data_IF_668121539076
#
_entry.id   IF_668121539076
#
_cell.length_a   1.000
_cell.length_b   1.000
_cell.length_c   1.000
_cell.angle_alpha   90.00
_cell.angle_beta   90.00
_cell.angle_gamma   90.00
#
_symmetry.space_group_name_H-M   'P 1'
#
loop_
_entity.id
_entity.type
_entity.pdbx_description
1 polymer ?
#
# COMPACT_ATOMS: atom_id res chain seq x y z
N UNK A 1 -36.11 9.56 10.90
CA UNK A 1 -35.04 9.42 11.87
C UNK A 1 -34.50 10.79 11.95
N UNK A 2 -33.32 11.51 12.69
CA UNK A 2 -32.99 12.65 13.16
C UNK A 2 -31.76 12.09 12.30
N UNK A 3 -30.88 13.12 11.42
CA UNK A 3 -29.68 13.32 11.33
C UNK A 3 -28.47 13.33 11.81
N UNK A 4 -28.44 13.47 13.16
CA UNK A 4 -27.50 13.25 14.39
C UNK A 4 -27.26 11.29 14.68
N UNK A 5 -29.23 10.83 14.51
CA UNK A 5 -28.56 9.29 15.04
C UNK A 5 -28.15 8.43 13.63
N UNK A 6 -28.41 9.20 12.79
CA UNK A 6 -28.11 8.56 11.49
C UNK A 6 -26.41 8.54 11.09
N UNK A 7 -25.69 9.82 11.48
CA UNK A 7 -24.24 9.75 11.99
C UNK A 7 -23.58 9.11 12.77
N UNK A 8 -24.70 9.26 14.06
CA UNK A 8 -23.72 8.57 14.50
C UNK A 8 -24.14 6.66 14.61
N UNK A 9 -24.96 6.27 13.84
CA UNK A 9 -25.26 4.65 13.77
C UNK A 9 -24.14 4.76 12.32
N UNK A 10 -23.87 5.81 11.12
CA UNK A 10 -22.76 5.21 10.55
C UNK A 10 -21.32 5.11 11.02
N UNK A 11 -20.81 5.92 12.43
CA UNK A 11 -20.30 6.22 13.19
C UNK A 11 -20.07 4.59 13.86
N UNK A 12 -20.73 4.03 13.90
CA UNK A 12 -20.69 2.59 14.79
C UNK A 12 -20.56 1.50 13.86
N UNK A 13 -21.59 1.82 12.72
CA UNK A 13 -20.84 0.39 11.64
C UNK A 13 -19.45 0.64 10.79
N UNK A 14 -19.22 1.91 10.87
CA UNK A 14 -17.27 2.08 10.60
C UNK A 14 -16.79 1.55 11.61
N UNK A 15 -16.65 1.46 12.94
CA UNK A 15 -15.88 1.05 13.80
C UNK A 15 -16.12 -0.38 13.85
N UNK A 16 -17.35 -0.96 13.93
CA UNK A 16 -17.60 -2.50 13.95
C UNK A 16 -17.35 -2.83 12.40
N UNK A 17 -16.87 -2.08 11.70
CA UNK A 17 -16.40 -2.79 10.52
C UNK A 17 -14.62 -2.80 10.02
N UNK A 18 -13.93 -2.31 10.74
CA UNK A 18 -12.69 -1.99 11.17
C UNK A 18 -12.32 -3.66 11.78
N UNK A 19 -13.21 -3.93 13.29
CA UNK A 19 -13.03 -4.75 14.09
C UNK A 19 -12.72 -6.03 13.20
N UNK A 20 -13.75 -5.98 11.55
CA UNK A 20 -13.74 -7.12 10.63
C UNK A 20 -12.42 -7.19 10.07
N UNK A 21 -11.44 -7.85 10.41
CA UNK A 21 -9.99 -8.39 10.12
C UNK A 21 -10.05 -9.24 8.73
N UNK A 22 -11.18 -10.35 8.34
CA UNK A 22 -11.28 -11.28 6.92
C UNK A 22 -11.70 -9.84 5.75
N UNK A 23 -11.41 -10.03 4.76
CA UNK A 23 -12.13 -9.84 3.71
C UNK A 23 -12.71 -11.26 2.90
N UNK A 24 -13.69 -11.35 2.81
CA UNK A 24 -14.71 -11.95 2.44
C UNK A 24 -14.93 -11.59 1.00
N UNK A 25 -14.53 -12.69 0.38
CA UNK A 25 -15.01 -12.62 -1.24
C UNK A 25 -16.52 -13.40 -1.84
N UNK A 26 -16.67 -12.99 -2.52
CA UNK A 26 -18.26 -13.77 -3.02
C UNK A 26 -17.53 -15.42 -3.37
N UNK A 27 -18.32 -16.12 -3.18
CA UNK A 27 -18.10 -17.88 -3.23
C UNK A 27 -16.97 -17.97 -1.99
N UNK A 28 -16.66 -17.54 -1.23
CA UNK A 28 -16.04 -18.21 0.07
C UNK A 28 -16.75 -18.91 0.88
N UNK A 29 -16.50 -19.63 1.18
CA UNK A 29 -17.71 -20.80 2.02
C UNK A 29 -17.33 -20.25 3.38
N UNK A 30 -18.15 -20.21 4.35
CA UNK A 30 -18.05 -19.69 5.65
C UNK A 30 -18.07 -20.98 6.50
N UNK A 31 -17.60 -21.31 8.00
CA UNK A 31 -18.41 -22.31 8.77
C UNK A 31 -18.85 -20.99 10.35
N UNK A 32 -19.25 -21.46 10.98
CA UNK A 32 -19.95 -20.67 12.35
C UNK A 32 -18.94 -20.57 12.88
N UNK A 33 -17.27 -21.45 12.80
CA UNK A 33 -15.94 -21.21 13.77
C UNK A 33 -14.93 -19.88 12.89
N UNK A 34 -15.82 -19.72 11.73
CA UNK A 34 -14.50 -18.75 11.03
C UNK A 34 -14.94 -17.03 11.27
N UNK A 35 -16.19 -16.87 12.31
CA UNK A 35 -16.57 -15.92 12.73
C UNK A 35 -16.31 -15.60 14.37
N UNK A 36 -15.46 -16.80 14.77
CA UNK A 36 -15.25 -16.41 15.97
C UNK A 36 -13.68 -15.46 16.10
N UNK A 37 -13.27 -14.62 17.17
CA UNK A 37 -12.40 -13.88 17.20
C UNK A 37 -10.88 -14.70 17.22
N UNK A 38 -11.00 -15.79 17.39
CA UNK A 38 -9.94 -16.67 16.91
C UNK A 38 -9.55 -16.53 15.76
N UNK A 39 -10.39 -16.91 15.03
CA UNK A 39 -9.89 -16.93 13.69
C UNK A 39 -9.70 -15.85 12.97
N UNK A 40 -10.12 -14.75 13.36
CA UNK A 40 -10.31 -12.83 12.81
C UNK A 40 -9.21 -12.71 13.52
N UNK A 41 -8.38 -13.33 14.41
CA UNK A 41 -7.02 -12.98 15.18
C UNK A 41 -5.98 -13.49 13.68
N UNK A 42 -6.10 -14.84 13.34
CA UNK A 42 -5.17 -15.14 12.24
C UNK A 42 -4.97 -14.12 11.02
N UNK A 43 -6.21 -13.73 10.56
CA UNK A 43 -5.89 -13.04 9.28
C UNK A 43 -5.78 -11.55 9.71
N UNK A 44 -5.74 -11.31 10.67
CA UNK A 44 -5.06 -9.50 11.11
C UNK A 44 -3.27 -9.84 10.92
N UNK A 45 -2.89 -10.71 10.84
CA UNK A 45 -1.54 -10.74 10.00
C UNK A 45 -1.57 -11.01 8.50
N UNK A 46 -0.92 -9.75 7.92
CA UNK A 46 -0.77 -9.50 6.13
C UNK A 46 0.31 -10.65 6.40
N UNK A 47 0.49 -11.51 5.39
CA UNK A 47 1.18 -12.74 5.02
C UNK A 47 2.34 -11.70 3.93
N UNK A 48 3.17 -12.40 4.27
CA UNK A 48 4.75 -11.79 2.61
C UNK A 48 3.98 -12.04 1.70
N UNK A 49 4.21 -11.37 0.47
CA UNK A 49 4.36 -11.30 -0.73
C UNK A 49 5.00 -12.82 -0.97
N UNK A 50 3.58 -14.05 -1.85
CA UNK A 50 4.43 -15.18 -2.25
C UNK A 50 5.27 -15.16 -3.33
N UNK A 51 5.06 -14.24 -4.32
CA UNK A 51 6.00 -14.19 -5.50
C UNK A 51 6.52 -13.09 -5.60
N UNK A 52 7.60 -12.88 -6.45
CA UNK A 52 8.32 -11.94 -6.83
C UNK A 52 7.50 -11.09 -8.09
N UNK A 53 7.05 -10.10 -7.98
CA UNK A 53 6.43 -8.76 -8.78
C UNK A 53 7.23 -9.10 -9.89
N UNK A 54 8.92 -8.75 -9.88
CA UNK A 54 9.03 -8.44 -11.26
C UNK A 54 9.43 -9.90 -12.01
N UNK A 55 9.42 -10.94 -11.50
CA UNK A 55 9.55 -11.99 -12.11
C UNK A 55 8.02 -12.57 -12.68
N UNK A 56 7.08 -12.28 -12.12
CA UNK A 56 5.49 -12.51 -12.65
C UNK A 56 5.45 -11.36 -14.03
N UNK A 57 6.17 -10.46 -13.97
CA UNK A 57 5.97 -9.08 -14.71
C UNK A 57 6.71 -9.13 -16.02
N UNK A 58 7.85 -10.02 -15.85
CA UNK A 58 9.02 -10.04 -16.67
C UNK A 58 9.78 -9.16 -16.70
N UNK A 59 9.94 -8.12 -15.73
CA UNK A 59 10.41 -7.08 -15.84
C UNK A 59 11.59 -6.50 -15.30
N UNK A 60 12.86 -6.30 -15.80
CA UNK A 60 13.89 -5.85 -14.79
C UNK A 60 14.64 -4.83 -14.27
N UNK A 61 14.32 -4.41 -12.58
CA UNK A 61 14.19 -3.20 -12.48
C UNK A 61 16.05 -2.17 -12.60
N UNK A 62 16.95 -2.88 -13.26
CA UNK A 62 18.13 -2.27 -13.95
C UNK A 62 17.73 -1.03 -14.63
N UNK A 63 17.05 -1.66 -15.62
CA UNK A 63 17.29 -1.38 -16.88
C UNK A 63 16.15 0.53 -16.91
N UNK A 64 15.41 -0.04 -15.89
CA UNK A 64 14.05 1.06 -15.73
C UNK A 64 14.34 2.18 -14.59
N UNK A 65 15.81 2.17 -14.28
CA UNK A 65 16.14 3.74 -13.73
C UNK A 65 15.72 4.61 -13.64
N UNK A 66 14.73 5.19 -14.69
CA UNK A 66 14.20 6.23 -14.75
C UNK A 66 12.83 6.52 -14.56
N UNK A 67 12.26 5.06 -14.08
CA UNK A 67 11.05 5.39 -13.69
C UNK A 67 10.88 5.80 -12.08
N UNK A 68 10.99 6.81 -11.65
CA UNK A 68 10.68 7.39 -10.32
C UNK A 68 9.63 6.80 -9.47
N UNK A 69 8.42 6.53 -10.33
CA UNK A 69 7.11 5.97 -9.55
C UNK A 69 7.29 4.29 -9.00
N UNK A 70 8.20 3.68 -9.73
CA UNK A 70 8.54 1.96 -9.60
C UNK A 70 9.19 2.41 -8.43
N UNK A 71 10.80 3.03 -8.53
CA UNK A 71 11.64 2.77 -7.40
C UNK A 71 11.25 3.34 -6.43
N UNK A 72 10.52 4.89 -6.30
CA UNK A 72 9.90 5.04 -4.78
C UNK A 72 8.91 4.23 -4.05
N UNK A 73 8.50 3.45 -4.72
CA UNK A 73 7.25 2.08 -3.93
C UNK A 73 8.76 1.38 -3.17
N UNK A 74 9.63 0.74 -3.84
CA UNK A 74 10.65 0.33 -2.79
C UNK A 74 11.48 1.18 -1.85
N UNK A 75 11.39 2.23 -1.51
CA UNK A 75 11.92 3.32 -0.57
C UNK A 75 11.00 4.11 0.40
N UNK A 76 11.51 3.82 2.00
CA UNK A 76 11.32 4.54 2.79
C UNK A 76 10.74 5.95 2.16
N UNK A 77 9.80 6.39 2.92
CA UNK A 77 9.42 8.36 3.26
C UNK A 77 10.66 8.87 3.27
N UNK A 78 12.07 8.28 3.99
CA UNK A 78 13.04 9.10 4.45
C UNK A 78 14.47 8.72 3.41
N UNK A 79 13.56 7.79 2.25
CA UNK A 79 14.59 7.68 1.12
C UNK A 79 15.57 6.01 1.20
N UNK A 80 15.36 5.93 2.35
CA UNK A 80 16.17 4.71 2.68
C UNK A 80 15.10 3.53 1.58
N UNK A 81 16.34 2.71 1.36
CA UNK A 81 16.03 1.31 0.09
C UNK A 81 15.40 0.43 1.48
N UNK A 82 14.08 0.04 1.13
CA UNK A 82 13.04 -1.26 1.85
C UNK A 82 14.04 -2.58 1.84
N UNK A 83 13.59 -3.04 3.31
CA UNK A 83 14.48 -4.72 3.39
C UNK A 83 13.84 -5.73 2.48
N UNK A 84 14.76 -6.66 2.28
CA UNK A 84 13.62 -7.72 1.70
C UNK A 84 12.63 -8.17 1.96
N UNK A 85 12.69 -8.16 3.64
CA UNK A 85 11.49 -8.51 4.18
C UNK A 85 10.34 -7.89 4.31
N UNK A 86 10.42 -6.43 3.61
CA UNK A 86 9.41 -5.02 3.60
C UNK A 86 8.77 -6.08 2.31
N UNK A 87 9.97 -5.60 1.30
CA UNK A 87 9.49 -5.98 -0.37
C UNK A 87 9.31 -7.06 -0.87
N UNK A 88 9.19 -8.14 0.02
CA UNK A 88 9.17 -9.43 -0.51
C UNK A 88 9.80 -10.37 -1.98
N UNK A 89 10.79 -9.47 -2.69
CA UNK A 89 11.53 -9.55 -3.58
C UNK A 89 12.51 -10.96 -3.62
N UNK A 90 12.59 -11.73 -4.51
CA UNK A 90 13.73 -12.25 -4.31
C UNK A 90 15.04 -11.68 -4.64
N UNK A 91 16.05 -12.47 -3.86
CA UNK A 91 17.50 -11.78 -3.55
C UNK A 91 17.87 -11.12 -4.72
N UNK A 92 18.07 -11.74 -5.64
CA UNK A 92 18.71 -11.42 -6.99
C UNK A 92 18.01 -9.87 -7.79
N UNK A 93 16.88 -9.80 -7.44
CA UNK A 93 15.45 -8.66 -7.71
C UNK A 93 15.40 -7.50 -7.10
N UNK A 94 16.10 -8.09 -5.59
CA UNK A 94 16.35 -7.29 -4.50
C UNK A 94 17.85 -6.66 -4.75
N UNK A 95 18.58 -6.81 -5.24
CA UNK A 95 19.97 -6.43 -5.56
C UNK A 95 19.72 -5.77 -6.96
N UNK A 96 19.07 -5.86 -7.83
CA UNK A 96 18.99 -5.47 -8.76
C UNK A 96 18.32 -4.16 -8.75
N UNK A 97 16.74 -4.41 -8.16
CA UNK A 97 16.13 -3.06 -7.71
C UNK A 97 17.47 -2.25 -6.66
N UNK A 98 17.64 -2.26 -5.77
CA UNK A 98 18.27 -1.23 -5.23
C UNK A 98 19.66 -0.78 -5.91
N UNK A 99 20.87 -1.72 -6.71
CA UNK A 99 21.23 -1.01 -8.21
C UNK A 99 21.08 0.28 -8.69
N UNK A 100 19.42 -0.21 -9.27
CA UNK A 100 18.48 0.74 -10.18
C UNK A 100 18.22 2.06 -9.11
N UNK A 101 18.33 1.84 -7.87
CA UNK A 101 17.44 3.31 -7.00
C UNK A 101 18.92 4.08 -6.52
N UNK A 102 19.86 3.52 -6.52
CA UNK A 102 21.45 4.16 -6.28
C UNK A 102 21.98 4.43 -7.68
N UNK A 103 21.89 3.90 -8.54
CA UNK A 103 21.58 4.58 -9.94
C UNK A 103 20.48 6.24 -10.55
N UNK A 104 19.72 5.74 -10.11
CA UNK A 104 18.96 6.71 -9.94
C UNK A 104 19.07 8.52 -9.39
N UNK A 105 19.59 7.93 -8.41
CA UNK A 105 20.10 9.02 -6.82
C UNK A 105 21.06 9.38 -7.47
N UNK A 106 22.36 8.63 -7.96
CA UNK A 106 23.62 8.96 -8.29
C UNK A 106 23.49 9.53 -10.09
N UNK A 107 22.51 9.56 -10.72
CA UNK A 107 21.99 10.65 -11.73
C UNK A 107 21.58 11.90 -11.48
N UNK A 108 21.06 12.49 -9.74
CA UNK A 108 20.50 13.32 -9.91
C UNK A 108 18.60 13.04 -9.83
N UNK A 109 18.28 12.15 -10.86
CA UNK A 109 16.71 11.98 -11.03
C UNK A 109 16.18 11.52 -10.11
N UNK A 110 16.23 11.16 -9.02
CA UNK A 110 15.46 10.88 -7.50
C UNK A 110 15.88 11.23 -6.12
N UNK A 111 15.49 12.54 -5.39
CA UNK A 111 16.32 12.68 -4.55
C UNK A 111 16.69 11.43 -3.17
N UNK A 112 17.35 11.53 -2.79
CA UNK A 112 17.94 10.25 -1.25
C UNK A 112 17.91 10.48 0.10
N UNK A 113 16.84 11.43 0.38
CA UNK A 113 16.37 11.90 1.48
C UNK A 113 14.74 11.52 1.96
N UNK A 114 13.98 12.07 0.66
CA UNK A 114 12.76 11.59 0.67
C UNK A 114 12.22 11.08 -0.94
N UNK A 115 10.94 10.72 -0.85
CA UNK A 115 10.26 10.41 -2.33
C UNK A 115 10.50 11.75 -3.05
N UNK A 116 10.57 10.97 -4.75
CA UNK A 116 10.21 12.11 -5.59
C UNK A 116 9.01 13.33 -5.74
N UNK A 117 9.30 14.52 -5.78
CA UNK A 117 8.23 15.47 -5.22
C UNK A 117 7.31 15.54 -6.16
N UNK A 118 7.27 15.17 -7.47
CA UNK A 118 6.29 14.52 -7.79
C UNK A 118 4.98 13.70 -6.97
N UNK A 119 5.52 12.65 -6.67
CA UNK A 119 4.83 11.61 -6.13
C UNK A 119 4.32 12.17 -4.60
N UNK A 120 5.31 12.89 -3.94
CA UNK A 120 4.35 13.92 -2.62
C UNK A 120 3.20 14.65 -3.17
N UNK A 121 3.36 15.25 -4.37
CA UNK A 121 2.26 16.19 -4.71
C UNK A 121 0.86 15.36 -5.07
N UNK A 122 1.19 14.38 -5.78
CA UNK A 122 -0.06 13.09 -6.08
C UNK A 122 -0.47 12.41 -4.52
N UNK A 123 -0.17 12.40 -3.20
CA UNK A 123 0.02 11.90 -2.14
C UNK A 123 -0.96 13.08 -1.66
N UNK A 124 -0.63 14.00 -1.64
CA UNK A 124 -0.73 15.32 -1.27
C UNK A 124 -2.47 15.43 -1.98
N UNK A 125 -2.83 15.62 -3.20
CA UNK A 125 -3.97 15.90 -4.44
C UNK A 125 -4.94 14.45 -3.39
N UNK A 126 -4.69 13.59 -3.77
CA UNK A 126 -5.64 12.22 -3.07
C UNK A 126 -5.24 12.22 -1.44
N UNK A 127 -5.07 12.86 -1.19
CA UNK A 127 -5.74 13.00 0.14
C UNK A 127 -6.97 14.06 0.45
N UNK A 128 -6.22 15.18 -0.08
CA UNK A 128 -7.32 16.13 0.12
C UNK A 128 -8.47 15.75 -0.62
N UNK A 129 -9.27 14.69 -1.95
CA UNK A 129 -10.02 14.44 -2.56
C UNK A 129 -10.39 13.35 -1.80
N UNK A 130 -9.79 12.64 -0.46
CA UNK A 130 -10.47 11.63 -0.12
C UNK A 130 -10.99 12.08 1.56
N UNK A 131 -10.68 13.13 1.26
CA UNK A 131 -11.27 14.05 2.86
C UNK A 131 -12.59 13.85 3.09
N UNK A 132 -13.24 13.31 4.01
CA UNK A 132 -14.68 13.85 4.42
C UNK A 132 -14.92 15.23 4.38
N UNK A 133 -14.33 15.93 4.91
CA UNK A 133 -14.27 17.30 5.28
C UNK A 133 -14.66 18.53 4.05
N UNK A 134 -14.15 17.96 2.83
CA UNK A 134 -14.02 18.44 1.32
C UNK A 134 -15.53 18.21 0.78
N UNK A 135 -16.51 18.76 0.27
CA UNK A 135 -17.28 18.55 -0.49
C UNK A 135 -16.71 18.36 -1.49
N UNK A 136 -16.94 16.68 -2.56
CA UNK A 136 -16.46 16.68 -3.40
C UNK A 136 -16.72 17.74 -4.58
N UNK A 137 -16.56 18.28 -5.98
CA UNK A 137 -16.55 19.29 -6.89
C UNK A 137 -18.31 18.21 -7.36
N UNK A 138 -19.50 19.38 -6.70
CA UNK A 138 -20.84 19.10 -6.89
C UNK A 138 -21.12 18.81 -8.63
N UNK A 139 -21.12 17.69 -9.04
CA UNK A 139 -21.80 17.73 -10.29
C UNK A 139 -23.36 16.56 -10.04
#
# INVERSE_FOLDING_TARGET
MSTVQELENAKRASDLSRQITRRWKAGDVYAPHDLSAVEMAKWKSRGKPTHDVFDVLDFNPLEHYRNFSVLSEYMTPMGRIKHSNETGLRAVNQRRMAKAIRRSIGMGMMPSVHRHPEILQKIAVRTEQMSPLTKGPYF
#
